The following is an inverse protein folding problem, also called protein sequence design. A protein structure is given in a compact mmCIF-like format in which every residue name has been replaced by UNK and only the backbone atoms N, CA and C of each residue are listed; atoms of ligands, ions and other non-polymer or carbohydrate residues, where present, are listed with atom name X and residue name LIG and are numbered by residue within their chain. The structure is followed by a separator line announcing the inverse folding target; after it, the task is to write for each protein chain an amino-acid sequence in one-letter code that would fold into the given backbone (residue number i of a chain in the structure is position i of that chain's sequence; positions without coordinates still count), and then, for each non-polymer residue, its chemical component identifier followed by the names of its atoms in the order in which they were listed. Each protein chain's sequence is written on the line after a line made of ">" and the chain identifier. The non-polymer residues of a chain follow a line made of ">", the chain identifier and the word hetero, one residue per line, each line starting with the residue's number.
data_IF_418953646251
#
_entry.id   IF_418953646251
#
_cell.length_a   1.000
_cell.length_b   1.000
_cell.length_c   1.000
_cell.angle_alpha   90.00
_cell.angle_beta   90.00
_cell.angle_gamma   90.00
#
_symmetry.space_group_name_H-M   'P 1'
#
loop_
_entity.id
_entity.type
_entity.pdbx_description
1 polymer ?
#
# COMPACT_ATOMS: atom_id res chain seq x y z
N UNK A 1 -23.14 -29.49 14.86
CA UNK A 1 -21.96 -28.71 14.97
C UNK A 1 -20.54 -29.46 14.46
N UNK A 2 -20.41 -29.35 12.86
CA UNK A 2 -19.10 -29.78 12.01
C UNK A 2 -18.22 -29.49 12.30
N UNK A 3 -16.94 -30.60 13.11
CA UNK A 3 -16.12 -30.45 13.32
C UNK A 3 -15.18 -30.46 11.69
N UNK A 4 -14.93 -30.04 11.10
CA UNK A 4 -13.99 -29.67 9.95
C UNK A 4 -12.20 -30.37 10.08
N UNK A 5 -12.62 -31.33 10.46
CA UNK A 5 -11.28 -31.99 11.15
C UNK A 5 -10.55 -32.17 9.42
N UNK A 6 -9.47 -31.38 9.07
CA UNK A 6 -9.12 -31.23 7.85
C UNK A 6 -7.87 -32.62 7.98
N UNK A 7 -7.92 -33.93 7.14
CA UNK A 7 -7.02 -34.48 6.90
C UNK A 7 -5.76 -33.48 6.43
N UNK A 8 -4.28 -34.43 6.57
CA UNK A 8 -2.77 -34.33 6.81
C UNK A 8 -2.66 -33.98 5.41
N UNK A 9 -3.30 -34.70 4.17
CA UNK A 9 -3.42 -34.29 2.89
C UNK A 9 -4.14 -33.45 2.84
N UNK A 10 -5.22 -32.75 3.10
CA UNK A 10 -6.21 -31.63 3.06
C UNK A 10 -5.49 -30.50 3.33
N UNK A 11 -4.53 -30.38 4.68
CA UNK A 11 -3.31 -29.64 5.28
C UNK A 11 -2.49 -29.51 3.61
N UNK A 12 -1.76 -29.96 3.30
CA UNK A 12 -0.64 -30.62 2.53
C UNK A 12 -0.99 -29.70 1.05
N UNK A 13 -2.56 -29.91 0.53
CA UNK A 13 -3.11 -29.56 -0.54
C UNK A 13 -3.11 -27.67 -0.39
N UNK A 14 -3.82 -27.42 0.80
CA UNK A 14 -4.07 -26.02 1.35
C UNK A 14 -2.61 -25.27 1.00
N UNK A 15 -1.77 -25.71 1.63
CA UNK A 15 -0.08 -25.29 1.75
C UNK A 15 0.55 -25.49 0.68
N UNK A 16 0.48 -26.47 -0.43
CA UNK A 16 0.72 -26.37 -1.36
C UNK A 16 -0.25 -24.87 -2.54
N UNK A 17 -1.45 -24.97 -2.30
CA UNK A 17 -1.83 -24.47 -3.31
C UNK A 17 -1.72 -22.92 -2.96
N UNK A 18 -1.73 -22.85 -1.31
CA UNK A 18 -1.33 -21.45 -1.49
C UNK A 18 0.46 -20.87 -1.61
N UNK A 19 1.58 -21.76 -2.09
CA UNK A 19 2.41 -21.66 -2.31
C UNK A 19 2.65 -21.51 -3.79
N UNK A 20 1.74 -22.38 -4.40
CA UNK A 20 1.45 -21.71 -5.68
C UNK A 20 0.66 -20.45 -6.30
N UNK A 21 -0.36 -19.77 -5.21
CA UNK A 21 -0.83 -18.59 -5.66
C UNK A 21 0.00 -17.62 -5.06
N UNK A 22 0.69 -17.76 -4.60
CA UNK A 22 2.19 -16.30 -4.44
C UNK A 22 3.44 -16.88 -5.72
N UNK A 23 3.03 -17.25 -6.41
CA UNK A 23 3.85 -16.98 -7.60
C UNK A 23 2.83 -17.53 -9.07
N UNK A 24 1.74 -17.08 -8.86
CA UNK A 24 0.67 -17.20 -10.04
C UNK A 24 1.21 -16.46 -11.40
N UNK A 25 1.34 -17.22 -12.47
CA UNK A 25 1.50 -16.14 -13.76
C UNK A 25 0.57 -15.05 -14.16
N UNK A 26 0.50 -14.51 -14.43
CA UNK A 26 -0.93 -13.64 -14.83
C UNK A 26 -2.07 -14.04 -15.63
N UNK A 27 -1.45 -14.79 -16.60
CA UNK A 27 -2.63 -16.28 -17.36
C UNK A 27 -3.61 -16.80 -16.97
N UNK A 28 -2.97 -17.10 -15.32
CA UNK A 28 -3.55 -18.47 -14.46
C UNK A 28 -4.80 -17.10 -13.74
N UNK A 29 -3.89 -16.03 -12.88
CA UNK A 29 -4.67 -15.17 -11.96
C UNK A 29 -6.35 -14.51 -13.01
N UNK A 30 -6.30 -14.38 -14.10
CA UNK A 30 -7.33 -14.01 -14.84
C UNK A 30 -8.24 -15.19 -14.86
N UNK A 31 -7.87 -16.50 -14.79
CA UNK A 31 -8.55 -17.45 -14.85
C UNK A 31 -9.06 -17.94 -13.31
N UNK A 32 -8.25 -17.39 -11.91
CA UNK A 32 -9.09 -17.28 -10.93
C UNK A 32 -9.62 -16.73 -10.52
N UNK A 33 -9.49 -15.72 -11.01
CA UNK A 33 -10.88 -14.26 -10.87
C UNK A 33 -11.86 -14.57 -11.83
N UNK A 34 -12.26 -15.18 -13.07
CA UNK A 34 -13.57 -15.49 -13.81
C UNK A 34 -13.91 -16.28 -12.98
N UNK A 35 -13.23 -18.07 -12.27
CA UNK A 35 -13.69 -18.81 -11.66
C UNK A 35 -14.23 -18.02 -10.06
N UNK A 36 -14.01 -16.90 -9.53
CA UNK A 36 -14.15 -16.80 -8.27
C UNK A 36 -15.65 -15.62 -8.60
N UNK A 37 -15.62 -14.96 -9.69
CA UNK A 37 -17.03 -13.97 -10.40
C UNK A 37 -17.70 -15.01 -10.79
N UNK A 38 -17.54 -15.98 -11.51
CA UNK A 38 -18.82 -17.16 -11.64
C UNK A 38 -19.34 -17.57 -10.30
N UNK A 39 -18.42 -17.93 -9.49
CA UNK A 39 -18.90 -18.72 -8.15
C UNK A 39 -20.15 -17.75 -7.69
N UNK A 40 -19.48 -16.68 -7.54
CA UNK A 40 -20.12 -15.41 -6.53
C UNK A 40 -21.68 -15.07 -7.34
N UNK A 41 -21.38 -14.70 -8.64
CA UNK A 41 -22.77 -14.83 -9.64
C UNK A 41 -23.31 -16.26 -9.22
N UNK A 42 -23.21 -17.90 -9.61
CA UNK A 42 -24.12 -18.57 -9.29
C UNK A 42 -24.95 -18.47 -7.83
N UNK A 43 -23.50 -18.58 -6.43
CA UNK A 43 -24.64 -18.14 -5.56
C UNK A 43 -24.66 -16.93 -4.80
N UNK A 44 -25.39 -16.29 -6.19
CA UNK A 44 -26.05 -14.45 -5.73
C UNK A 44 -25.16 -13.69 -4.40
N UNK A 45 -23.93 -14.04 -4.10
CA UNK A 45 -23.37 -13.40 -2.85
C UNK A 45 -22.45 -12.46 -3.38
N UNK A 46 -22.89 -11.20 -2.29
CA UNK A 46 -22.00 -10.03 -2.41
C UNK A 46 -20.59 -10.17 -1.93
N UNK A 47 -20.34 -11.08 -1.10
CA UNK A 47 -19.62 -11.39 -0.05
C UNK A 47 -18.07 -11.27 -0.38
N UNK A 48 -17.56 -10.37 -0.41
CA UNK A 48 -16.50 -9.67 -0.62
C UNK A 48 -15.90 -10.84 0.51
N UNK A 49 -14.76 -11.61 0.30
CA UNK A 49 -13.98 -12.56 1.44
C UNK A 49 -12.98 -11.82 2.07
N UNK A 50 -12.80 -12.17 3.33
CA UNK A 50 -12.02 -11.11 4.56
C UNK A 50 -10.47 -11.06 3.54
N UNK A 51 -10.34 -11.83 2.58
CA UNK A 51 -9.11 -11.13 2.12
C UNK A 51 -9.15 -10.05 1.08
N UNK A 52 -10.15 -10.86 0.42
CA UNK A 52 -10.69 -9.53 -0.68
C UNK A 52 -10.63 -7.76 0.25
N UNK A 53 -11.69 -7.75 1.21
CA UNK A 53 -11.57 -6.53 1.92
C UNK A 53 -10.02 -6.30 2.55
N UNK A 54 -8.93 -6.39 2.34
CA UNK A 54 -7.86 -6.61 3.29
C UNK A 54 -7.29 -6.24 1.83
N UNK A 55 -7.11 -7.17 0.91
CA UNK A 55 -6.66 -6.29 -0.26
C UNK A 55 -6.83 -5.16 -1.03
N UNK A 56 -8.43 -4.65 -1.08
CA UNK A 56 -9.31 -3.20 -1.03
C UNK A 56 -8.61 -2.32 -0.15
N UNK A 57 -8.24 -2.56 1.06
CA UNK A 57 -8.14 -1.63 2.37
C UNK A 57 -6.51 -1.34 2.39
N UNK A 58 -5.62 -2.44 1.14
CA UNK A 58 -4.31 -2.20 1.34
C UNK A 58 -3.90 -1.26 0.09
N UNK A 59 -4.79 -1.54 -1.13
CA UNK A 59 -4.60 -0.80 -2.32
C UNK A 59 -5.37 0.28 -1.87
N UNK A 60 -6.05 1.14 -0.79
CA UNK A 60 -6.70 2.16 -1.00
C UNK A 60 -5.89 2.96 0.02
N UNK A 61 -4.92 2.59 1.03
CA UNK A 61 -4.19 3.29 1.83
C UNK A 61 -2.70 2.75 0.99
N UNK A 62 -2.31 2.41 0.19
CA UNK A 62 -1.54 2.52 -0.46
C UNK A 62 -1.57 4.04 -2.13
N UNK A 63 -2.92 3.53 -2.12
CA UNK A 63 -2.85 4.95 -3.74
C UNK A 63 -3.24 6.19 -2.48
N UNK A 64 -3.85 6.30 -1.03
CA UNK A 64 -3.71 7.55 -0.98
C UNK A 64 -1.99 8.23 -0.28
N UNK A 65 -1.38 7.28 0.93
CA UNK A 65 0.29 7.57 0.25
C UNK A 65 0.93 8.06 -1.00
N UNK A 66 0.66 7.07 -2.29
CA UNK A 66 1.07 7.46 -3.57
C UNK A 66 0.23 9.24 -3.66
N UNK A 67 -0.57 9.52 -3.63
CA UNK A 67 -0.87 10.73 -3.85
C UNK A 67 -0.61 11.55 -3.10
N UNK A 68 -0.36 11.41 -1.82
CA UNK A 68 0.07 12.98 -0.75
C UNK A 68 1.39 12.85 -1.32
N UNK A 69 2.05 11.70 -1.66
CA UNK A 69 3.29 11.73 -2.18
C UNK A 69 3.72 12.40 -3.43
N UNK A 70 2.86 12.37 -4.40
CA UNK A 70 2.65 12.80 -5.53
C UNK A 70 2.60 14.22 -5.97
N UNK A 71 1.61 14.61 -4.76
CA UNK A 71 0.95 15.88 -4.26
C UNK A 71 2.18 17.08 -3.52
N UNK A 72 3.07 16.68 -2.93
CA UNK A 72 3.74 17.17 -2.20
C UNK A 72 5.27 17.59 -3.26
N UNK A 73 5.42 16.32 -4.20
CA UNK A 73 6.65 16.66 -4.90
C UNK A 73 6.25 17.43 -6.24
N UNK A 74 5.20 17.50 -6.70
CA UNK A 74 4.35 18.53 -7.76
C UNK A 74 4.66 20.10 -7.10
N UNK A 75 4.26 19.98 -5.46
CA UNK A 75 4.51 21.63 -5.05
C UNK A 75 5.67 21.57 -4.95
N UNK A 76 6.84 21.21 -4.29
CA UNK A 76 8.11 21.14 -4.09
C UNK A 76 8.92 21.59 -5.79
N UNK A 77 8.29 20.72 -6.76
CA UNK A 77 8.56 21.37 -8.29
C UNK A 77 8.13 22.38 -8.68
N UNK A 78 7.10 22.77 -8.51
CA UNK A 78 6.26 23.96 -8.87
C UNK A 78 7.21 25.74 -8.08
N UNK A 79 7.37 25.15 -6.64
CA UNK A 79 7.88 26.09 -5.87
C UNK A 79 9.41 26.80 -6.13
N UNK A 80 9.95 25.45 -6.30
CA UNK A 80 11.83 25.04 -5.68
C UNK A 80 12.07 24.55 -6.84
N UNK A 81 11.91 24.22 -8.32
CA UNK A 81 11.79 23.76 -9.50
C UNK A 81 12.79 22.50 -9.35
N UNK A 82 13.57 21.75 -10.34
CA UNK A 82 14.28 20.83 -10.49
C UNK A 82 14.91 19.87 -9.45
N UNK A 83 15.59 20.90 -8.67
CA UNK A 83 15.94 20.61 -7.22
C UNK A 83 15.58 20.17 -6.47
N UNK A 84 13.95 19.85 -5.96
CA UNK A 84 13.51 19.28 -5.36
C UNK A 84 13.24 17.69 -5.60
N UNK A 85 13.81 17.54 -7.25
CA UNK A 85 13.77 15.64 -7.45
C UNK A 85 14.57 15.05 -6.57
N UNK A 86 15.58 16.06 -5.63
CA UNK A 86 16.22 15.34 -4.79
C UNK A 86 16.09 14.92 -3.72
N UNK A 87 14.72 15.41 -2.97
CA UNK A 87 13.70 14.39 -2.13
C UNK A 87 12.89 13.73 -2.32
N UNK A 88 12.78 13.50 -3.79
CA UNK A 88 11.70 12.24 -3.95
C UNK A 88 11.55 10.95 -3.36
N UNK A 89 13.14 10.69 -3.06
CA UNK A 89 13.29 9.23 -2.38
C UNK A 89 13.21 9.40 -0.64
N UNK A 90 13.50 10.60 -0.12
CA UNK A 90 13.12 10.87 1.01
C UNK A 90 11.67 11.02 1.46
N UNK A 91 10.98 11.22 0.32
CA UNK A 91 9.36 11.90 0.87
C UNK A 91 9.10 10.27 0.72
N UNK A 92 9.16 9.42 -0.46
CA UNK A 92 8.43 8.15 -0.40
C UNK A 92 9.49 7.27 0.10
N UNK A 93 10.08 7.46 1.26
CA UNK A 93 10.73 6.63 2.38
C UNK A 93 9.32 7.16 3.53
N UNK A 94 8.72 7.84 3.51
CA UNK A 94 7.94 7.86 4.25
C UNK A 94 6.31 7.06 4.60
N UNK A 95 6.50 5.87 5.62
CA UNK A 95 4.93 5.13 5.11
C UNK A 95 3.90 5.58 5.80
N UNK A 96 4.19 6.93 7.27
CA UNK A 96 2.92 7.20 8.12
C UNK A 96 2.37 8.10 6.68
N UNK A 97 1.25 7.69 6.62
CA UNK A 97 -0.50 9.16 6.18
C UNK A 97 -0.13 10.34 7.11
N UNK A 98 0.44 10.44 8.15
CA UNK A 98 0.27 11.25 8.96
C UNK A 98 0.86 12.28 9.43
N UNK A 99 2.08 12.03 9.01
CA UNK A 99 3.40 12.84 8.78
C UNK A 99 3.03 13.16 6.84
N UNK A 100 3.25 12.11 6.24
CA UNK A 100 2.49 12.66 4.62
C UNK A 100 2.15 14.22 4.90
N UNK A 101 0.59 14.16 5.40
CA UNK A 101 -0.45 15.04 5.12
C UNK A 101 0.37 16.26 6.00
N UNK A 102 1.52 16.03 7.01
CA UNK A 102 2.24 16.80 7.83
C UNK A 102 3.49 17.94 6.97
N UNK A 103 3.61 16.94 6.19
CA UNK A 103 4.88 17.61 5.01
C UNK A 103 4.05 17.99 3.93
N UNK A 104 2.65 17.66 3.83
CA UNK A 104 2.10 18.24 2.90
C UNK A 104 2.17 20.14 2.84
N UNK A 105 1.77 19.78 3.89
CA UNK A 105 1.38 21.64 4.89
C UNK A 105 2.65 21.97 4.68
N UNK A 106 3.75 21.21 5.17
CA UNK A 106 5.36 21.93 5.23
C UNK A 106 5.34 22.56 4.19
N UNK A 107 4.85 21.72 2.56
CA UNK A 107 5.40 21.65 1.62
C UNK A 107 5.11 23.14 0.82
N UNK A 108 3.65 23.59 1.31
CA UNK A 108 3.25 24.91 1.15
C UNK A 108 3.61 26.36 1.67
N UNK A 109 3.82 25.64 2.63
CA UNK A 109 4.48 27.00 4.13
C UNK A 109 5.97 27.11 4.02
N UNK A 110 6.91 26.22 3.50
CA UNK A 110 8.28 26.16 3.42
C UNK A 110 8.83 27.45 2.78
N UNK A 111 9.81 28.23 3.47
CA UNK A 111 10.18 29.58 2.33
C UNK A 111 10.98 29.13 1.67
N UNK A 112 11.94 27.60 1.62
CA UNK A 112 13.34 27.67 0.93
C UNK A 112 12.99 25.70 1.05
N UNK A 113 13.89 25.75 -0.28
CA UNK A 113 14.11 24.17 -0.07
C UNK A 113 14.80 23.36 0.83
N UNK A 114 15.66 23.93 1.71
CA UNK A 114 16.68 23.57 2.83
C UNK A 114 15.59 23.45 3.84
N UNK A 115 14.52 24.57 4.14
CA UNK A 115 13.68 24.49 5.03
C UNK A 115 12.94 23.67 5.51
N UNK A 116 12.39 23.04 3.86
CA UNK A 116 11.60 21.70 3.99
C UNK A 116 12.26 20.39 4.04
N UNK A 117 13.45 20.59 3.68
CA UNK A 117 14.48 19.20 3.78
C UNK A 117 14.73 19.31 5.49
N UNK A 118 15.00 19.61 6.34
CA UNK A 118 14.92 19.67 7.44
C UNK A 118 13.73 19.32 8.55
N UNK A 119 12.66 19.77 7.53
CA UNK A 119 11.30 19.64 8.29
C UNK A 119 11.25 17.87 8.05
N UNK A 120 11.28 17.42 6.64
CA UNK A 120 11.83 15.88 6.17
C UNK A 120 12.17 15.23 6.97
N UNK A 121 13.93 15.56 7.65
CA UNK A 121 14.65 14.89 8.39
C UNK A 121 14.27 14.50 9.71
N UNK A 122 13.78 15.86 10.59
CA UNK A 122 13.19 15.69 11.68
C UNK A 122 12.11 14.27 12.18
N UNK A 123 11.17 14.79 10.73
CA UNK A 123 10.17 13.37 10.85
C UNK A 123 10.96 11.72 10.41
N UNK A 124 11.51 11.82 9.64
CA UNK A 124 12.26 10.48 9.96
C UNK A 124 13.22 10.16 10.73
N UNK A 125 13.64 11.31 11.42
CA UNK A 125 14.21 10.95 12.50
C UNK A 125 13.21 9.97 13.87
N UNK A 126 12.15 10.70 13.36
CA UNK A 126 11.25 9.99 15.21
C UNK A 126 10.60 9.20 14.47
N UNK A 127 10.58 9.11 12.96
CA UNK A 127 10.05 7.59 12.62
C UNK A 127 10.82 6.25 12.78
N UNK A 128 12.03 6.79 12.35
CA UNK A 128 13.02 5.75 12.65
C UNK A 128 12.80 4.83 14.24
N UNK A 129 12.85 5.76 15.31
CA UNK A 129 12.96 5.52 16.65
C UNK A 129 11.72 4.96 17.12
N UNK A 130 10.77 5.14 15.78
CA UNK A 130 9.40 4.25 16.62
C UNK A 130 9.62 2.55 16.27
N UNK A 131 10.60 2.45 15.57
CA UNK A 131 10.67 0.97 14.66
C UNK A 131 12.10 0.59 15.93
N UNK A 132 12.79 0.81 16.89
CA UNK A 132 13.30 0.18 17.78
C UNK A 132 12.82 -0.21 19.26
#
# INVERSE_FOLDING_TARGET
>A
MVEYRYNKEHQAHILRLLEWVMTLPETLEQQVEEFVEQYKRERKTTFVSRFERRMIEQGLQQGLEQGIESSIMRILLSRFGEEAKTLQQAVAAIDSIAILEQLLDGALDAPTLEAFAETLERYRAADGESRE
#
